data_IF_422107240586
#
_entry.id   IF_422107240586
#
_cell.length_a   1.000
_cell.length_b   1.000
_cell.length_c   1.000
_cell.angle_alpha   90.00
_cell.angle_beta   90.00
_cell.angle_gamma   90.00
#
_symmetry.space_group_name_H-M   'P 1'
#
loop_
_entity.id
_entity.type
_entity.pdbx_description
1 polymer ?
#
# COMPACT_ATOMS: atom_id res chain seq x y z
N UNK A 1 -15.49 -4.23 1.88
CA UNK A 1 -15.25 -4.21 2.95
C UNK A 1 -14.73 -3.01 3.60
N UNK A 2 -15.43 -2.72 5.18
CA UNK A 2 -15.54 -1.42 5.52
C UNK A 2 -14.50 -1.29 6.31
N UNK A 3 -13.46 -0.14 6.37
CA UNK A 3 -12.28 0.17 6.59
C UNK A 3 -12.30 0.94 7.52
N UNK A 4 -11.38 1.22 8.85
CA UNK A 4 -11.45 2.14 9.19
C UNK A 4 -9.82 2.61 9.23
N UNK A 5 -9.42 3.68 8.57
CA UNK A 5 -8.05 4.16 8.36
C UNK A 5 -7.82 5.51 9.72
N UNK A 6 -7.18 5.09 10.35
CA UNK A 6 -6.34 5.91 11.21
C UNK A 6 -5.15 6.90 10.66
N UNK A 7 -5.89 8.10 11.15
CA UNK A 7 -4.95 9.17 10.67
C UNK A 7 -3.66 9.60 12.33
N UNK A 8 -2.56 9.29 12.13
CA UNK A 8 -2.21 9.16 13.40
C UNK A 8 -1.45 10.74 13.54
N UNK A 9 -1.94 12.23 12.99
CA UNK A 9 -1.00 12.92 12.59
C UNK A 9 -0.77 13.64 13.75
N UNK A 10 -1.49 13.10 14.95
CA UNK A 10 -0.74 14.00 16.22
C UNK A 10 -0.44 13.03 17.57
N UNK A 11 0.07 11.89 16.46
CA UNK A 11 0.24 10.61 17.36
C UNK A 11 -1.36 9.75 18.12
N UNK A 12 -1.26 8.56 18.89
CA UNK A 12 -2.34 7.43 19.08
C UNK A 12 -1.85 7.15 20.43
N UNK A 13 -3.13 7.16 21.06
CA UNK A 13 -2.91 6.56 22.72
C UNK A 13 -4.15 5.67 22.83
N UNK A 14 -4.19 4.58 23.73
CA UNK A 14 -5.25 4.01 23.86
C UNK A 14 -6.74 4.50 24.20
N UNK A 15 -6.81 5.56 24.70
CA UNK A 15 -7.97 6.55 25.03
C UNK A 15 -7.88 7.11 23.68
N UNK A 16 -7.30 7.93 23.18
CA UNK A 16 -7.50 8.44 21.60
C UNK A 16 -8.00 7.73 20.37
N UNK A 17 -7.41 6.18 20.59
CA UNK A 17 -7.96 5.29 19.75
C UNK A 17 -9.44 4.48 19.88
N UNK A 18 -9.91 4.41 21.26
CA UNK A 18 -11.11 4.23 21.52
C UNK A 18 -12.28 5.36 21.27
N UNK A 19 -11.38 6.67 21.54
CA UNK A 19 -12.04 7.80 21.35
C UNK A 19 -12.73 8.17 20.41
N UNK A 20 -11.80 8.06 19.18
CA UNK A 20 -11.98 8.35 17.99
C UNK A 20 -12.91 7.27 17.40
N UNK A 21 -13.09 6.37 17.77
CA UNK A 21 -14.29 5.08 17.21
C UNK A 21 -15.31 5.70 18.14
N UNK A 22 -15.71 5.92 19.21
CA UNK A 22 -16.93 6.05 19.87
C UNK A 22 -17.09 7.61 19.13
N UNK A 23 -16.61 8.34 19.04
CA UNK A 23 -17.12 10.01 17.96
C UNK A 23 -17.03 9.47 16.66
N UNK A 24 -16.96 8.43 15.82
CA UNK A 24 -17.21 7.60 14.25
C UNK A 24 -18.79 7.26 15.01
N UNK A 25 -19.05 7.07 15.85
CA UNK A 25 -20.77 6.48 16.20
C UNK A 25 -20.63 4.96 16.58
N UNK A 26 -19.15 4.66 17.45
CA UNK A 26 -19.45 3.33 18.21
C UNK A 26 -20.23 3.76 19.30
N UNK A 27 -21.20 2.51 19.96
CA UNK A 27 -21.94 3.11 21.11
C UNK A 27 -21.14 2.78 22.46
N UNK A 28 -21.57 4.10 22.78
CA UNK A 28 -20.50 3.85 24.43
C UNK A 28 -21.27 2.87 25.28
N UNK A 29 -22.62 2.37 25.41
CA UNK A 29 -23.24 1.35 26.17
C UNK A 29 -22.68 0.10 25.56
N UNK A 30 -22.51 -0.01 24.49
CA UNK A 30 -22.61 -1.22 24.09
C UNK A 30 -20.71 -1.85 24.10
N UNK A 31 -20.13 -0.52 23.95
CA UNK A 31 -18.39 -0.76 24.51
C UNK A 31 -18.60 -1.45 26.45
N UNK A 32 -19.26 -0.59 26.88
CA UNK A 32 -19.03 -0.45 28.16
C UNK A 32 -19.82 -2.16 28.54
N UNK A 33 -20.94 -2.86 28.05
CA UNK A 33 -21.36 -4.20 28.17
C UNK A 33 -20.22 -5.24 27.69
N UNK A 34 -19.33 -5.11 26.42
CA UNK A 34 -18.36 -6.00 26.45
C UNK A 34 -17.48 -5.78 27.31
N UNK A 35 -17.01 -4.81 27.88
CA UNK A 35 -16.29 -4.63 28.71
C UNK A 35 -16.33 -4.85 29.99
N UNK A 36 -17.52 -5.14 30.40
CA UNK A 36 -17.84 -5.75 31.65
C UNK A 36 -17.91 -7.25 31.28
N UNK A 37 -17.68 -8.37 30.10
CA UNK A 37 -17.20 -9.58 30.31
C UNK A 37 -15.97 -9.42 30.37
N UNK A 38 -15.31 -9.43 30.49
CA UNK A 38 -13.77 -9.25 31.17
C UNK A 38 -13.73 -9.14 32.26
N UNK A 39 -13.41 -10.31 33.57
CA UNK A 39 -13.23 -10.39 35.00
C UNK A 39 -11.92 -9.41 35.24
N UNK A 40 -12.76 -8.54 35.17
CA UNK A 40 -11.56 -7.54 35.69
C UNK A 40 -12.59 -6.28 36.26
N UNK A 41 -12.91 -5.98 37.32
CA UNK A 41 -13.72 -4.72 38.07
C UNK A 41 -12.42 -3.69 38.66
N UNK A 42 -13.22 -2.67 39.15
CA UNK A 42 -12.99 -1.34 39.76
C UNK A 42 -12.42 -0.25 38.86
N UNK A 43 -13.26 -0.52 37.27
CA UNK A 43 -13.13 0.71 36.47
C UNK A 43 -14.32 1.36 35.90
N UNK A 44 -14.33 2.49 35.54
CA UNK A 44 -15.20 3.25 35.36
C UNK A 44 -15.00 4.12 33.86
N UNK A 45 -15.72 3.65 32.72
CA UNK A 45 -15.51 4.54 31.59
C UNK A 45 -16.27 5.61 31.64
N UNK A 46 -15.82 7.28 31.40
CA UNK A 46 -16.40 8.51 31.32
C UNK A 46 -15.93 8.90 30.04
N UNK A 47 -17.27 9.15 29.09
CA UNK A 47 -17.08 9.68 27.54
C UNK A 47 -17.34 11.17 27.32
N UNK A 48 -16.75 11.95 27.15
CA UNK A 48 -17.09 13.61 27.22
C UNK A 48 -16.26 14.49 25.91
N UNK A 49 -17.58 14.64 25.20
CA UNK A 49 -17.28 15.57 24.29
C UNK A 49 -16.38 17.05 24.11
N UNK A 50 -15.14 16.96 23.60
CA UNK A 50 -14.47 17.93 23.51
C UNK A 50 -13.89 18.97 22.42
N UNK A 51 -13.53 19.98 22.50
CA UNK A 51 -12.73 20.65 21.58
C UNK A 51 -11.40 20.49 21.77
N UNK A 52 -10.30 20.62 20.92
CA UNK A 52 -9.35 20.28 20.75
C UNK A 52 -8.49 21.69 19.61
N UNK A 53 -7.69 22.45 19.22
CA UNK A 53 -7.62 23.49 18.25
C UNK A 53 -8.90 23.99 17.08
N UNK A 54 -9.58 24.48 17.98
CA UNK A 54 -10.85 24.26 17.67
C UNK A 54 -12.02 23.17 16.85
N UNK A 55 -11.25 22.02 16.52
CA UNK A 55 -12.21 20.66 16.17
C UNK A 55 -12.57 20.02 17.68
N UNK A 56 -13.90 19.40 17.16
CA UNK A 56 -14.89 18.62 18.28
C UNK A 56 -14.31 17.38 18.00
N UNK A 57 -14.14 16.18 19.20
CA UNK A 57 -13.99 15.12 19.04
C UNK A 57 -14.59 14.90 20.70
N UNK A 58 -13.91 13.30 20.72
CA UNK A 58 -14.17 12.84 22.09
C UNK A 58 -13.17 12.32 23.12
N UNK A 59 -13.36 12.74 24.41
CA UNK A 59 -12.14 12.05 24.95
C UNK A 59 -12.52 10.93 25.99
N UNK A 60 -11.78 10.19 26.18
CA UNK A 60 -12.38 9.03 27.17
C UNK A 60 -11.71 9.21 28.32
N UNK A 61 -11.99 8.97 29.22
CA UNK A 61 -11.23 8.52 30.38
C UNK A 61 -11.89 7.50 31.16
N UNK A 62 -10.88 6.67 31.24
CA UNK A 62 -10.64 5.67 32.30
C UNK A 62 -10.14 5.73 33.83
N UNK A 63 -11.12 5.93 34.36
CA UNK A 63 -10.70 5.98 35.84
C UNK A 63 -11.15 4.39 36.65
N UNK A 64 -9.09 4.32 36.82
CA UNK A 64 -9.20 3.00 37.24
C UNK A 64 -8.96 3.04 38.70
N UNK A 65 -9.78 2.19 39.94
CA UNK A 65 -9.01 2.41 41.25
C UNK A 65 -7.75 0.99 41.07
N UNK A 66 -7.08 2.46 40.87
CA UNK A 66 -5.40 1.55 41.50
C UNK A 66 -4.83 0.88 42.62
N UNK A 67 -4.99 -0.52 42.26
CA UNK A 67 -4.81 -1.42 43.50
C UNK A 67 -3.49 -1.97 42.85
N UNK A 68 -2.54 -2.30 43.83
CA UNK A 68 -1.52 -2.54 44.07
C UNK A 68 -1.17 -3.79 42.76
N UNK A 69 -2.11 -4.32 42.35
CA UNK A 69 -2.27 -5.52 41.11
C UNK A 69 -1.12 -5.32 40.13
N UNK A 70 -0.37 -5.88 40.54
CA UNK A 70 0.54 -5.99 38.95
C UNK A 70 0.51 -7.53 38.67
N UNK A 71 -0.12 -7.02 37.15
CA UNK A 71 -0.22 -8.55 36.25
C UNK A 71 0.94 -8.52 35.06
N UNK A 72 0.78 -10.18 35.00
CA UNK A 72 1.87 -10.83 34.00
C UNK A 72 0.84 -10.77 32.72
N UNK A 73 1.52 -10.80 31.19
CA UNK A 73 1.25 -10.79 30.08
C UNK A 73 0.11 -11.67 30.25
N UNK A 74 0.70 -13.00 30.67
CA UNK A 74 -0.13 -14.19 30.83
C UNK A 74 -1.27 -14.28 31.39
N UNK A 75 -1.30 -12.99 32.40
CA UNK A 75 -2.74 -13.10 33.13
C UNK A 75 -4.10 -12.36 32.63
N UNK A 76 -3.08 -11.60 31.60
CA UNK A 76 -3.95 -9.94 31.29
C UNK A 76 -4.74 -11.31 29.70
N UNK A 77 -3.78 -12.12 29.02
CA UNK A 77 -4.36 -12.84 28.03
C UNK A 77 -5.07 -14.00 28.46
N UNK A 78 -5.20 -14.50 29.71
CA UNK A 78 -6.06 -15.37 30.77
C UNK A 78 -7.68 -14.76 30.65
N UNK A 79 -6.95 -13.71 31.41
CA UNK A 79 -8.44 -12.62 31.44
C UNK A 79 -9.64 -12.41 30.37
N UNK A 80 -8.66 -12.17 29.00
CA UNK A 80 -9.06 -11.91 27.68
C UNK A 80 -9.62 -13.24 27.12
N UNK A 81 -9.16 -14.13 27.74
CA UNK A 81 -9.55 -15.86 26.96
C UNK A 81 -10.93 -16.53 27.66
N UNK A 82 -10.84 -15.87 29.15
CA UNK A 82 -12.45 -16.38 30.14
C UNK A 82 -13.34 -15.38 29.11
N UNK A 83 -12.77 -14.05 29.37
CA UNK A 83 -14.18 -13.38 28.64
C UNK A 83 -15.03 -13.45 28.09
N UNK A 84 -15.96 -13.59 27.97
CA UNK A 84 -17.48 -13.77 27.24
C UNK A 84 -17.57 -12.84 25.65
N UNK A 85 -16.65 -12.57 25.66
CA UNK A 85 -16.17 -11.61 24.04
C UNK A 85 -16.49 -12.04 22.48
N UNK A 86 -17.00 -11.30 21.65
CA UNK A 86 -17.33 -11.85 20.38
C UNK A 86 -15.67 -12.46 19.98
N UNK A 87 -15.69 -12.97 18.94
CA UNK A 87 -14.50 -13.86 18.18
C UNK A 87 -13.27 -12.92 17.56
N UNK A 88 -14.11 -11.69 16.93
CA UNK A 88 -13.05 -10.88 16.83
C UNK A 88 -12.57 -9.99 17.70
N UNK A 89 -13.23 -9.79 18.52
CA UNK A 89 -12.76 -8.87 19.65
C UNK A 89 -11.75 -9.56 20.80
N UNK A 90 -11.91 -10.78 20.42
CA UNK A 90 -10.87 -11.80 21.86
C UNK A 90 -9.81 -11.59 20.78
N UNK A 91 -9.70 -12.16 19.61
CA UNK A 91 -8.24 -12.24 18.22
C UNK A 91 -7.75 -11.28 18.53
N UNK A 92 -8.39 -9.93 18.41
CA UNK A 92 -7.44 -8.76 18.43
C UNK A 92 -7.12 -8.06 19.30
N UNK A 93 -7.84 -8.09 21.32
CA UNK A 93 -7.08 -7.61 22.03
C UNK A 93 -6.09 -8.68 22.05
N UNK A 94 -5.86 -10.35 21.98
CA UNK A 94 -5.14 -11.02 22.49
C UNK A 94 -3.89 -10.66 21.47
N UNK A 95 -4.12 -10.28 19.94
CA UNK A 95 -3.19 -9.59 19.29
C UNK A 95 -2.19 -8.47 19.77
N UNK A 96 -3.26 -7.32 20.07
CA UNK A 96 -2.63 -6.42 20.80
C UNK A 96 -1.80 -6.59 22.05
N UNK A 97 -2.19 -7.63 23.00
CA UNK A 97 -1.77 -8.13 24.17
C UNK A 97 -0.28 -8.82 23.65
N UNK A 98 -0.23 -9.59 22.82
CA UNK A 98 1.07 -10.03 22.03
C UNK A 98 1.95 -9.27 21.72
N UNK A 99 1.64 -8.41 21.40
CA UNK A 99 2.45 -7.49 20.29
C UNK A 99 3.18 -6.54 21.87
N UNK A 100 2.39 -6.29 22.97
CA UNK A 100 3.15 -5.54 23.99
C UNK A 100 3.91 -6.68 24.65
N UNK A 101 3.81 -7.71 25.17
CA UNK A 101 4.12 -8.76 25.62
C UNK A 101 5.66 -9.12 25.08
N UNK A 102 5.48 -9.21 23.55
CA UNK A 102 7.00 -9.46 23.03
C UNK A 102 8.18 -8.41 22.89
N UNK A 103 7.21 -6.74 22.42
CA UNK A 103 7.94 -5.47 22.75
C UNK A 103 8.71 -5.61 24.23
N UNK A 104 8.03 -5.46 25.41
CA UNK A 104 8.45 -5.58 26.46
C UNK A 104 9.75 -6.86 26.68
N UNK A 105 8.81 -7.79 26.47
CA UNK A 105 9.71 -9.08 26.45
C UNK A 105 11.22 -8.84 25.95
N UNK A 106 11.67 -8.10 24.83
CA UNK A 106 12.73 -8.20 24.57
C UNK A 106 13.42 -6.93 25.09
N UNK A 107 12.81 -5.72 25.56
CA UNK A 107 13.31 -4.57 26.41
C UNK A 107 14.24 -5.22 27.34
N UNK A 108 13.06 -6.25 28.23
CA UNK A 108 13.34 -6.67 29.85
C UNK A 108 13.89 -7.87 29.50
N UNK A 109 14.28 -8.82 28.41
CA UNK A 109 15.29 -9.94 27.90
C UNK A 109 14.99 -10.73 28.73
N UNK A 110 13.10 -11.07 28.82
CA UNK A 110 12.30 -12.03 29.29
C UNK A 110 11.57 -12.55 28.05
N UNK A 111 11.01 -13.92 28.60
CA UNK A 111 10.31 -14.54 27.69
C UNK A 111 8.77 -13.81 27.75
N UNK A 112 7.86 -13.62 26.90
CA UNK A 112 6.80 -12.81 26.93
C UNK A 112 5.87 -12.81 27.95
N UNK A 113 5.72 -14.32 28.15
CA UNK A 113 4.70 -14.71 29.20
C UNK A 113 4.75 -14.57 30.32
N UNK A 114 6.28 -14.06 30.85
CA UNK A 114 6.72 -13.77 32.16
C UNK A 114 7.22 -12.26 32.20
N UNK A 115 6.73 -11.61 30.92
CA UNK A 115 6.72 -9.71 31.78
C UNK A 115 5.33 -9.97 32.18
N UNK A 116 6.02 -8.47 33.68
CA UNK A 116 5.36 -7.69 34.16
C UNK A 116 5.34 -6.39 33.96
N UNK A 117 4.20 -5.83 33.03
CA UNK A 117 4.02 -4.78 32.29
C UNK A 117 3.98 -3.89 33.35
N UNK A 118 4.58 -2.89 33.59
CA UNK A 118 5.21 -2.09 34.41
C UNK A 118 3.95 -0.75 34.24
N UNK A 119 3.89 -0.39 32.93
CA UNK A 119 3.43 0.68 32.09
C UNK A 119 2.22 0.35 31.46
N UNK A 120 1.57 -0.70 30.94
CA UNK A 120 0.85 -1.38 29.85
C UNK A 120 -0.31 -2.28 30.48
N UNK A 121 -0.18 -2.97 32.24
CA UNK A 121 -1.00 -3.54 32.37
C UNK A 121 -1.18 -3.49 33.48
N UNK A 122 -1.99 -2.17 33.63
CA UNK A 122 -2.78 -1.29 34.34
C UNK A 122 -4.66 -1.53 34.00
N UNK A 123 -5.30 -1.37 34.57
CA UNK A 123 -7.01 -1.52 34.60
C UNK A 123 -7.16 -0.25 32.99
N UNK A 124 -6.36 0.93 32.57
CA UNK A 124 -6.54 1.70 31.72
C UNK A 124 -6.23 0.97 30.55
N UNK A 125 -5.02 0.14 30.52
CA UNK A 125 -4.87 -0.15 29.21
C UNK A 125 -5.71 -1.41 29.02
N UNK A 126 -6.50 -2.23 29.86
CA UNK A 126 -6.91 -3.33 29.22
C UNK A 126 -8.56 -2.77 28.86
N UNK A 127 -8.88 -1.89 29.53
CA UNK A 127 -10.15 -1.46 28.83
C UNK A 127 -9.84 0.06 27.80
N UNK A 128 -8.49 0.57 27.41
CA UNK A 128 -8.13 0.79 26.59
C UNK A 128 -8.34 -0.39 25.13
N UNK A 129 -7.42 -0.96 25.46
CA UNK A 129 -7.40 -2.11 24.31
C UNK A 129 -8.70 -2.90 23.97
N UNK A 130 -9.77 -3.18 24.98
CA UNK A 130 -10.29 -4.21 24.38
C UNK A 130 -11.46 -3.69 24.21
N UNK A 131 -11.93 -2.32 25.02
CA UNK A 131 -12.90 -1.35 24.49
C UNK A 131 -12.41 -0.26 23.08
N UNK A 132 -11.29 -0.62 22.57
CA UNK A 132 -11.37 -0.03 21.34
C UNK A 132 -11.38 -1.48 20.40
N UNK A 133 -10.95 -2.70 20.60
CA UNK A 133 -11.80 -3.75 19.60
C UNK A 133 -12.89 -4.19 19.88
N UNK A 134 -13.90 -3.41 20.72
CA UNK A 134 -15.06 -3.98 21.07
C UNK A 134 -16.20 -2.59 20.13
N UNK A 135 -15.49 -1.70 20.02
CA UNK A 135 -15.91 -0.26 19.29
C UNK A 135 -15.55 -0.85 17.91
N UNK A 136 -14.43 -1.17 17.36
CA UNK A 136 -13.65 -1.92 16.02
C UNK A 136 -15.35 -3.02 15.58
N UNK A 137 -15.48 -3.72 16.33
CA UNK A 137 -16.47 -5.06 16.40
C UNK A 137 -17.97 -4.44 16.22
N UNK A 138 -18.45 -3.25 17.30
CA UNK A 138 -19.65 -2.70 17.26
C UNK A 138 -20.19 -1.80 15.98
N UNK A 139 -18.87 -1.52 15.29
CA UNK A 139 -18.80 -0.36 13.83
C UNK A 139 -18.80 -1.43 12.69
N UNK A 140 -18.78 -2.52 12.92
CA UNK A 140 -18.21 -3.55 12.12
C UNK A 140 -17.57 -3.46 11.19
N UNK A 141 -16.09 -3.35 11.23
CA UNK A 141 -15.25 -3.04 10.87
C UNK A 141 -14.38 -4.10 10.28
N UNK A 142 -14.04 -4.60 9.07
CA UNK A 142 -13.43 -5.54 8.54
C UNK A 142 -12.13 -5.13 8.61
N UNK A 143 -11.06 -3.86 8.30
CA UNK A 143 -9.75 -4.31 8.44
C UNK A 143 -9.76 -2.94 8.93
N UNK A 144 -8.24 -2.29 9.35
CA UNK A 144 -7.76 -0.98 9.67
C UNK A 144 -6.29 -0.89 9.13
N UNK A 145 -6.11 0.81 8.69
CA UNK A 145 -5.25 0.69 7.98
C UNK A 145 -4.76 2.08 8.93
N UNK A 146 -3.50 2.22 8.45
CA UNK A 146 -2.88 3.88 9.40
C UNK A 146 -2.42 4.40 8.69
N UNK A 147 -2.01 5.75 8.90
CA UNK A 147 -0.78 6.47 8.33
C UNK A 147 0.50 6.25 8.93
N UNK A 148 1.09 6.94 8.36
CA UNK A 148 2.61 7.37 8.99
C UNK A 148 2.22 7.57 10.64
N UNK A 149 2.81 6.64 11.51
CA UNK A 149 2.40 6.78 13.12
C UNK A 149 3.48 8.27 13.68
N UNK A 150 2.59 9.64 13.97
CA UNK A 150 3.91 10.41 14.57
C UNK A 150 4.28 10.44 16.16
N UNK A 151 5.44 10.49 16.06
CA UNK A 151 6.41 10.31 17.18
C UNK A 151 6.96 11.31 17.80
N UNK A 152 6.79 11.60 18.69
CA UNK A 152 7.76 13.20 19.88
C UNK A 152 8.86 13.04 19.83
N UNK A 153 9.84 13.72 20.38
CA UNK A 153 11.27 13.63 20.11
C UNK A 153 11.74 14.09 22.02
N UNK A 154 12.72 14.04 22.28
CA UNK A 154 13.48 14.51 23.92
C UNK A 154 13.29 13.28 24.69
N UNK A 155 12.82 13.52 26.01
CA UNK A 155 12.80 12.65 27.14
C UNK A 155 11.48 12.56 28.21
N UNK A 156 11.16 11.60 28.16
CA UNK A 156 9.14 11.42 28.74
C UNK A 156 9.64 10.92 30.14
N UNK A 157 8.81 11.00 31.07
CA UNK A 157 8.71 10.60 32.47
C UNK A 157 8.00 9.13 32.70
N UNK A 158 8.48 8.24 32.77
CA UNK A 158 7.59 6.35 32.72
C UNK A 158 7.98 5.92 34.15
N UNK A 159 7.27 4.52 34.06
CA UNK A 159 7.63 4.08 35.73
C UNK A 159 9.14 3.89 35.52
N UNK A 160 9.52 3.44 34.36
CA UNK A 160 11.10 3.17 34.11
C UNK A 160 12.30 4.87 34.70
N UNK A 161 11.39 5.90 34.93
CA UNK A 161 11.84 6.93 35.34
C UNK A 161 11.89 8.07 34.11
N UNK A 162 13.15 8.69 33.54
CA UNK A 162 13.45 9.66 31.98
C UNK A 162 13.72 8.91 31.15
N UNK A 163 12.79 8.18 30.18
CA UNK A 163 13.27 7.92 28.71
C UNK A 163 13.24 8.56 27.77
N UNK A 164 13.88 7.92 27.34
CA UNK A 164 13.91 8.50 25.35
C UNK A 164 12.23 8.64 25.01
N UNK A 165 11.79 9.43 24.37
CA UNK A 165 11.14 9.70 23.39
C UNK A 165 11.13 9.75 21.93
N UNK A 166 10.85 8.86 21.16
CA UNK A 166 9.42 7.76 21.05
C UNK A 166 10.34 7.18 22.77
N UNK A 167 9.21 6.42 23.38
CA UNK A 167 9.53 5.36 24.72
C UNK A 167 10.14 4.00 23.67
N UNK A 168 11.06 3.58 24.29
CA UNK A 168 11.76 1.80 24.14
C UNK A 168 10.89 1.46 23.41
N UNK A 169 9.62 0.73 24.07
CA UNK A 169 8.67 0.26 24.21
C UNK A 169 8.03 0.35 22.50
N UNK A 170 7.59 1.53 22.33
CA UNK A 170 7.10 2.00 20.75
C UNK A 170 8.44 2.18 20.06
N UNK A 171 9.46 2.25 20.14
CA UNK A 171 10.22 2.10 18.85
C UNK A 171 10.31 0.81 18.85
N UNK A 172 10.37 -0.35 19.20
CA UNK A 172 9.85 -1.62 18.80
C UNK A 172 8.43 -1.89 18.62
N UNK A 173 7.91 -1.74 18.72
CA UNK A 173 6.10 -1.58 18.68
C UNK A 173 6.12 -1.10 17.12
N UNK A 174 6.85 -0.34 16.80
CA UNK A 174 6.96 0.25 15.21
C UNK A 174 7.93 -0.10 14.31
N UNK A 175 8.60 -1.02 14.79
CA UNK A 175 9.71 -1.70 14.08
C UNK A 175 9.11 -2.09 12.45
N UNK A 176 9.34 -1.90 11.28
CA UNK A 176 9.09 -1.71 10.55
C UNK A 176 8.11 -0.89 9.52
N UNK A 177 7.09 -0.33 11.03
CA UNK A 177 6.34 0.68 10.60
C UNK A 177 6.56 2.08 10.11
N UNK A 178 5.93 2.64 8.86
CA UNK A 178 6.25 3.65 9.00
C UNK A 178 5.78 5.36 9.84
N UNK A 179 7.24 5.93 10.39
CA UNK A 179 6.53 7.20 11.24
C UNK A 179 7.41 8.24 10.83
N UNK A 180 7.15 8.61 11.83
CA UNK A 180 6.67 10.48 11.55
C UNK A 180 7.23 11.35 12.54
N UNK A 181 8.46 11.63 12.52
CA UNK A 181 9.24 12.61 13.89
C UNK A 181 8.52 13.66 14.07
N UNK A 182 8.45 14.37 14.74
CA UNK A 182 7.63 16.08 14.82
C UNK A 182 8.52 16.25 16.01
N UNK A 183 8.75 17.80 16.29
CA UNK A 183 9.82 18.73 16.76
C UNK A 183 9.13 19.04 17.81
N UNK A 184 8.85 18.36 19.01
CA UNK A 184 8.01 18.54 20.22
C UNK A 184 8.35 17.20 21.16
N UNK A 185 9.01 18.09 22.48
CA UNK A 185 8.95 17.33 23.45
C UNK A 185 7.74 16.74 24.04
N UNK A 186 7.04 15.85 23.62
CA UNK A 186 5.70 15.43 23.98
C UNK A 186 5.62 13.62 23.91
N UNK A 187 5.37 12.99 24.74
CA UNK A 187 4.67 11.72 23.98
C UNK A 187 3.52 11.83 23.12
N UNK A 188 3.61 11.54 21.61
CA UNK A 188 2.70 11.36 20.82
C UNK A 188 1.94 10.44 20.87
N UNK A 189 2.89 9.37 21.06
CA UNK A 189 2.29 7.57 20.99
C UNK A 189 2.48 7.06 21.95
N UNK A 190 1.68 6.61 22.73
CA UNK A 190 1.97 6.13 24.05
C UNK A 190 2.25 4.21 22.88
N UNK A 191 2.32 3.53 24.14
CA UNK A 191 2.79 1.76 24.21
C UNK A 191 1.97 1.13 23.65
N UNK A 192 0.55 1.69 24.24
CA UNK A 192 -0.55 0.99 24.07
C UNK A 192 -1.27 1.56 22.69
N UNK A 193 -0.95 2.84 22.19
CA UNK A 193 -1.45 3.30 20.98
C UNK A 193 -1.07 2.71 20.15
N UNK A 194 0.55 2.41 20.08
CA UNK A 194 1.43 1.86 19.33
C UNK A 194 1.22 0.37 19.05
N UNK A 195 0.68 -0.31 20.21
CA UNK A 195 0.28 -1.80 20.14
C UNK A 195 -0.95 -1.69 19.32
N UNK A 196 -2.04 -1.14 19.33
CA UNK A 196 -3.33 -0.84 18.70
C UNK A 196 -2.53 -0.57 17.27
N UNK A 197 -2.01 -0.11 16.95
CA UNK A 197 -2.14 -0.10 14.97
C UNK A 197 -0.70 -0.61 15.11
N UNK A 198 0.12 -1.66 15.34
CA UNK A 198 0.89 -2.23 15.18
C UNK A 198 0.25 -3.54 14.53
N UNK A 199 -0.93 -3.99 16.25
CA UNK A 199 -1.36 -5.33 16.03
C UNK A 199 -2.43 -5.46 15.00
N UNK A 200 -3.28 -4.43 15.02
CA UNK A 200 -4.40 -4.16 14.30
C UNK A 200 -4.37 -3.35 12.55
N UNK A 201 -3.52 -2.81 12.24
CA UNK A 201 -3.18 -2.34 10.79
C UNK A 201 -3.02 -3.41 9.83
N UNK A 202 -3.92 -3.68 9.13
CA UNK A 202 -3.31 -4.81 7.30
C UNK A 202 -2.60 -3.46 6.65
N UNK A 203 -2.35 -2.34 6.83
CA UNK A 203 -1.56 -1.88 6.05
C UNK A 203 -1.24 -0.19 6.49
N UNK A 204 -0.22 -0.13 5.95
CA UNK A 204 0.17 1.34 6.28
C UNK A 204 0.69 2.59 4.90
N UNK A 205 -0.03 3.71 4.98
CA UNK A 205 0.15 4.80 3.95
C UNK A 205 -0.72 5.60 3.95
N UNK A 206 -1.40 6.15 3.04
CA UNK A 206 -2.20 7.81 2.67
C UNK A 206 -3.41 6.64 2.88
N UNK A 207 -4.36 7.79 2.97
CA UNK A 207 -5.88 6.89 3.02
C UNK A 207 -6.34 6.70 1.52
N UNK A 208 -6.96 5.25 1.43
CA UNK A 208 -6.78 4.48 0.54
C UNK A 208 -8.30 5.13 -0.36
N UNK A 209 -8.37 5.04 -1.23
CA UNK A 209 -9.86 5.43 -2.37
C UNK A 209 -10.73 4.07 -1.34
N UNK A 210 -11.63 5.45 -1.26
CA UNK A 210 -12.90 4.75 -0.30
C UNK A 210 -14.22 5.64 -0.44
N UNK A 211 -15.37 5.15 -0.28
CA UNK A 211 -16.50 5.96 -0.12
C UNK A 211 -16.73 6.19 1.13
N UNK A 212 -16.90 7.30 1.95
CA UNK A 212 -16.45 7.85 2.89
C UNK A 212 -17.68 7.57 3.77
N UNK A 213 -17.84 6.72 5.17
CA UNK A 213 -19.23 6.66 5.67
C UNK A 213 -19.81 7.47 6.84
N UNK A 214 -18.30 7.57 7.55
CA UNK A 214 -18.17 7.95 8.86
C UNK A 214 -16.93 8.33 9.76
N UNK A 215 -16.51 9.54 10.22
CA UNK A 215 -15.26 10.02 10.80
C UNK A 215 -15.67 10.55 12.14
N UNK A 216 -14.03 10.23 13.27
CA UNK A 216 -14.30 10.70 14.40
C UNK A 216 -12.90 10.98 14.73
N UNK A 217 -12.62 11.64 15.70
CA UNK A 217 -11.40 12.22 16.54
C UNK A 217 -11.86 11.53 18.16
N UNK A 218 -10.52 11.41 18.13
CA UNK A 218 -9.80 11.01 19.80
C UNK A 218 -9.03 12.24 20.34
N UNK A 219 -9.40 12.62 21.66
CA UNK A 219 -8.60 13.08 22.08
C UNK A 219 -7.63 12.97 23.18
N UNK A 220 -6.44 13.00 23.06
CA UNK A 220 -5.76 13.60 24.25
C UNK A 220 -5.93 14.34 25.08
N UNK A 221 -5.02 14.21 26.73
CA UNK A 221 -5.19 14.88 27.56
C UNK A 221 -4.30 16.25 27.96
N UNK A 222 -3.76 16.46 26.35
CA UNK A 222 -2.46 17.11 26.42
C UNK A 222 -2.93 18.71 25.38
N UNK A 223 -2.93 19.74 26.07
CA UNK A 223 -2.54 20.91 24.69
C UNK A 223 -1.81 21.12 24.04
N UNK A 224 -1.30 20.83 22.81
CA UNK A 224 -0.23 21.13 21.80
C UNK A 224 -0.25 22.87 21.30
N UNK A 225 1.20 23.46 21.57
CA UNK A 225 1.27 25.12 20.90
C UNK A 225 0.70 24.86 19.47
N UNK A 226 1.33 23.95 18.54
CA UNK A 226 1.18 23.69 17.24
C UNK A 226 -0.14 23.35 16.18
N UNK A 227 -0.66 22.03 17.12
CA UNK A 227 -1.66 21.25 16.40
C UNK A 227 -2.68 20.85 17.67
N UNK A 228 -3.87 20.40 16.69
CA UNK A 228 -4.72 19.99 18.03
C UNK A 228 -4.46 18.33 18.40
N UNK A 229 -4.72 17.98 19.66
CA UNK A 229 -4.01 16.57 20.51
C UNK A 229 -5.30 15.99 20.10
N UNK A 230 -5.32 15.20 18.36
CA UNK A 230 -5.88 14.18 18.34
C UNK A 230 -5.62 13.03 17.27
N UNK A 231 -6.59 12.24 17.54
CA UNK A 231 -6.49 11.03 16.48
C UNK A 231 -7.32 10.57 15.80
N UNK A 232 -7.83 10.94 14.19
CA UNK A 232 -8.73 10.72 13.65
C UNK A 232 -8.37 9.51 13.21
N UNK A 233 -10.29 8.98 13.22
CA UNK A 233 -10.24 8.12 11.95
C UNK A 233 -11.67 8.39 10.97
N UNK A 234 -10.92 7.62 10.04
CA UNK A 234 -11.91 8.28 9.13
C UNK A 234 -12.70 6.56 8.40
N UNK A 235 -13.94 6.19 8.22
CA UNK A 235 -14.69 4.93 8.27
C UNK A 235 -15.22 4.81 6.76
N UNK A 236 -15.62 4.04 6.08
CA UNK A 236 -16.00 3.54 4.56
C UNK A 236 -15.59 2.36 4.00
N UNK A 237 -15.92 2.42 3.12
CA UNK A 237 -16.36 0.55 2.16
C UNK A 237 -14.87 1.50 1.17
N UNK A 238 -13.79 0.54 1.35
CA UNK A 238 -12.71 0.95 0.36
C UNK A 238 -13.11 0.36 -0.73
N UNK A 239 -13.33 1.16 -2.10
CA UNK A 239 -13.47 0.25 -3.28
C UNK A 239 -12.49 -0.33 -3.67
N UNK A 240 -12.83 -1.49 -3.96
CA UNK A 240 -11.80 -2.78 -4.80
C UNK A 240 -11.55 -2.21 -5.70
N UNK A 241 -10.25 -1.74 -5.52
CA UNK A 241 -9.19 -1.38 -6.86
C UNK A 241 -8.86 -2.21 -7.78
N UNK A 242 -9.69 -2.41 -8.27
CA UNK A 242 -9.44 -3.45 -10.00
C UNK A 242 -8.55 -3.37 -10.31
N UNK A 243 -6.92 -3.35 -10.16
CA UNK A 243 -6.02 -2.35 -9.93
C UNK A 243 -6.13 -1.57 -10.74
N UNK A 244 -6.19 -0.44 -11.10
CA UNK A 244 -6.41 0.65 -12.17
C UNK A 244 -4.58 1.20 -11.95
N UNK A 245 -3.72 1.01 -11.52
CA UNK A 245 -2.23 0.97 -11.43
C UNK A 245 -2.00 -0.68 -12.25
N UNK A 246 -1.32 -0.51 -13.06
CA UNK A 246 -0.61 -1.48 -13.34
C UNK A 246 0.54 -2.05 -12.44
N UNK A 247 0.59 -3.55 -12.57
CA UNK A 247 2.13 -4.17 -11.55
C UNK A 247 3.35 -2.85 -12.01
N UNK A 248 3.78 -3.22 -10.82
CA UNK A 248 5.00 -1.99 -11.48
C UNK A 248 6.35 -2.97 -11.80
N UNK A 249 6.95 -2.29 -12.58
CA UNK A 249 8.04 -2.95 -13.26
C UNK A 249 9.43 -2.10 -13.84
N UNK A 250 10.44 -2.69 -14.03
CA UNK A 250 11.29 -1.93 -14.43
C UNK A 250 11.98 -2.36 -15.89
N UNK A 251 12.03 -1.18 -16.93
CA UNK A 251 12.65 -1.38 -18.30
C UNK A 251 14.43 -1.31 -17.89
N UNK A 252 15.53 -1.98 -17.90
CA UNK A 252 16.73 -1.67 -18.14
C UNK A 252 16.75 -1.45 -19.50
N UNK A 253 17.92 -0.80 -19.86
CA UNK A 253 18.46 -0.78 -21.28
C UNK A 253 20.21 -0.38 -21.47
N UNK A 254 20.53 -0.65 -22.28
CA UNK A 254 21.61 -0.59 -22.73
C UNK A 254 22.15 -0.39 -24.44
N UNK A 255 23.02 0.16 -25.17
CA UNK A 255 22.93 0.46 -26.41
C UNK A 255 24.57 0.20 -26.53
N UNK A 256 24.72 -0.85 -27.59
CA UNK A 256 26.04 -2.08 -28.17
C UNK A 256 26.30 -1.60 -29.32
N UNK A 257 27.33 -1.08 -29.51
CA UNK A 257 27.94 -0.92 -31.36
C UNK A 257 28.98 -1.75 -31.27
N UNK A 258 29.30 -2.31 -30.47
CA UNK A 258 30.52 -3.46 -30.37
C UNK A 258 30.58 -4.74 -30.07
N UNK A 259 29.19 -5.37 -30.17
CA UNK A 259 29.33 -6.56 -29.78
C UNK A 259 28.70 -7.71 -30.95
N UNK A 260 28.41 -8.60 -30.96
CA UNK A 260 27.96 -9.78 -32.25
C UNK A 260 26.89 -10.12 -32.09
N UNK A 261 25.88 -10.09 -33.13
CA UNK A 261 24.62 -11.11 -32.92
C UNK A 261 24.19 -12.15 -32.02
N UNK A 262 25.67 -12.62 -32.46
CA UNK A 262 25.86 -14.01 -31.19
C UNK A 262 25.78 -13.87 -29.85
N UNK A 263 26.77 -12.84 -29.42
CA UNK A 263 26.72 -12.31 -28.06
C UNK A 263 25.40 -11.61 -27.52
N UNK A 264 24.79 -10.75 -28.18
CA UNK A 264 23.73 -10.30 -27.61
C UNK A 264 22.55 -11.45 -27.58
N UNK A 265 22.72 -12.61 -28.83
CA UNK A 265 21.24 -13.38 -28.58
C UNK A 265 21.94 -14.37 -27.05
N UNK A 266 23.11 -14.77 -26.80
CA UNK A 266 23.55 -15.34 -25.72
C UNK A 266 23.32 -14.48 -24.38
N UNK A 267 22.96 -13.47 -24.47
CA UNK A 267 23.14 -12.18 -23.25
C UNK A 267 21.65 -12.30 -23.00
N UNK A 268 20.49 -12.06 -24.26
CA UNK A 268 18.98 -12.20 -24.30
C UNK A 268 18.73 -13.86 -23.13
N UNK A 269 19.29 -15.11 -23.47
CA UNK A 269 19.37 -16.08 -22.46
C UNK A 269 19.26 -16.00 -21.55
N UNK A 270 20.38 -15.35 -20.99
CA UNK A 270 20.77 -15.46 -19.84
C UNK A 270 20.23 -14.81 -18.84
N UNK A 271 19.67 -13.49 -19.59
CA UNK A 271 18.58 -12.70 -19.00
C UNK A 271 17.60 -12.95 -18.40
N UNK A 272 17.04 -13.84 -19.37
CA UNK A 272 15.74 -15.03 -19.15
C UNK A 272 15.89 -15.70 -18.13
N UNK A 273 16.88 -16.72 -18.09
CA UNK A 273 17.28 -17.75 -17.50
C UNK A 273 17.65 -16.98 -15.69
N UNK A 274 17.81 -16.11 -15.48
CA UNK A 274 18.07 -15.26 -14.17
C UNK A 274 16.74 -14.36 -13.91
N UNK A 275 15.80 -14.56 -14.82
CA UNK A 275 14.68 -14.56 -14.37
C UNK A 275 13.92 -13.13 -14.76
N UNK A 276 14.52 -12.70 -16.02
CA UNK A 276 13.83 -11.57 -16.24
C UNK A 276 12.21 -11.74 -17.31
N UNK A 277 11.20 -10.82 -16.91
CA UNK A 277 10.17 -11.38 -17.52
C UNK A 277 10.09 -10.76 -19.12
N UNK A 278 11.14 -10.59 -19.74
CA UNK A 278 10.99 -10.70 -21.23
C UNK A 278 12.27 -9.72 -21.41
N UNK A 279 13.27 -10.17 -22.34
CA UNK A 279 14.28 -9.52 -23.37
C UNK A 279 14.29 -9.68 -24.49
N UNK A 280 14.77 -8.38 -25.26
CA UNK A 280 14.79 -8.09 -26.37
C UNK A 280 15.68 -7.19 -27.46
N UNK A 281 15.89 -7.15 -28.26
CA UNK A 281 16.85 -6.22 -29.13
C UNK A 281 16.40 -5.17 -30.28
N UNK A 282 16.31 -4.21 -30.31
CA UNK A 282 16.14 -3.07 -31.11
C UNK A 282 17.45 -2.65 -32.03
N UNK A 283 17.47 -2.44 -33.14
CA UNK A 283 18.77 -2.42 -34.01
C UNK A 283 17.94 -0.83 -34.25
N UNK A 284 19.35 -0.06 -33.80
CA UNK A 284 19.93 1.11 -34.14
C UNK A 284 20.56 1.83 -34.89
N UNK A 285 20.87 2.97 -34.48
CA UNK A 285 22.30 3.71 -35.53
C UNK A 285 22.73 4.93 -34.28
N UNK A 286 23.81 4.58 -34.22
CA UNK A 286 24.64 5.62 -33.33
C UNK A 286 25.61 6.76 -34.31
N UNK A 287 25.93 8.00 -32.76
CA UNK A 287 27.09 8.62 -33.14
C UNK A 287 28.49 7.92 -34.69
N UNK A 288 28.70 8.92 -35.20
CA UNK A 288 29.53 8.53 -36.43
C UNK A 288 28.89 7.47 -37.56
N UNK A 289 27.51 7.25 -37.05
CA UNK A 289 26.94 6.24 -38.19
C UNK A 289 26.94 4.87 -38.43
N UNK A 290 27.40 4.66 -36.77
CA UNK A 290 27.76 3.16 -36.49
C UNK A 290 26.75 2.27 -36.12
N UNK A 291 25.78 1.02 -37.01
CA UNK A 291 25.33 0.22 -36.70
C UNK A 291 25.49 -0.19 -35.50
N UNK A 292 24.32 -0.56 -34.33
CA UNK A 292 24.25 -0.79 -33.32
C UNK A 292 23.08 -1.61 -32.59
N UNK A 293 22.66 -2.05 -30.98
CA UNK A 293 21.75 -2.52 -30.86
C UNK A 293 21.32 -1.95 -29.42
N UNK A 294 20.03 -1.52 -29.41
CA UNK A 294 19.74 -1.31 -28.22
C UNK A 294 19.27 -2.89 -27.57
N UNK A 295 19.78 -3.30 -26.02
CA UNK A 295 19.38 -4.78 -25.67
C UNK A 295 18.77 -4.35 -24.27
N UNK A 296 17.00 -4.72 -24.07
CA UNK A 296 15.97 -3.97 -23.42
C UNK A 296 15.33 -5.41 -22.87
N UNK A 297 15.28 -5.07 -20.83
CA UNK A 297 15.07 -6.14 -20.25
C UNK A 297 13.71 -5.12 -19.26
N UNK A 298 12.78 -6.50 -19.48
CA UNK A 298 11.41 -6.20 -18.73
C UNK A 298 11.57 -6.69 -17.17
N UNK A 299 11.85 -6.35 -16.15
CA UNK A 299 12.19 -7.37 -14.99
C UNK A 299 11.27 -6.60 -13.70
N UNK A 300 11.40 -7.56 -12.80
CA UNK A 300 10.64 -6.79 -10.94
C UNK A 300 11.37 -5.96 -10.74
N UNK A 301 11.18 -4.95 -10.17
CA UNK A 301 11.97 -3.80 -9.54
C UNK A 301 13.09 -4.42 -8.42
N UNK A 302 13.25 -5.35 -7.79
CA UNK A 302 13.93 -6.11 -7.33
C UNK A 302 14.80 -7.25 -7.52
N UNK A 303 14.83 -7.30 -8.80
CA UNK A 303 16.06 -7.74 -9.43
C UNK A 303 17.15 -6.63 -10.81
N UNK A 304 16.09 -5.58 -10.11
CA UNK A 304 17.01 -4.24 -11.14
C UNK A 304 18.67 -4.21 -11.15
N UNK A 305 19.11 -4.49 -9.71
CA UNK A 305 20.70 -4.31 -9.77
C UNK A 305 21.36 -5.34 -9.98
N UNK A 306 20.69 -6.66 -10.33
CA UNK A 306 21.41 -8.33 -10.41
C UNK A 306 21.46 -8.14 -12.00
N UNK A 307 20.37 -7.90 -12.23
CA UNK A 307 20.18 -8.02 -14.34
C UNK A 307 20.83 -7.11 -14.53
N UNK A 308 21.23 -5.65 -13.81
CA UNK A 308 21.32 -4.39 -14.59
C UNK A 308 23.37 -4.85 -14.71
N UNK A 309 23.79 -5.43 -13.65
CA UNK A 309 25.28 -5.83 -13.59
C UNK A 309 25.68 -7.40 -14.64
N UNK A 310 24.66 -8.13 -14.77
CA UNK A 310 24.66 -8.99 -15.44
C UNK A 310 24.83 -8.99 -16.72
N UNK A 311 23.87 -7.93 -17.41
CA UNK A 311 23.83 -7.11 -18.78
C UNK A 311 24.93 -6.54 -18.98
N UNK A 312 25.57 -5.85 -17.80
CA UNK A 312 27.05 -5.39 -18.24
C UNK A 312 28.05 -6.56 -18.31
N UNK A 313 27.90 -7.41 -17.99
CA UNK A 313 29.26 -8.88 -17.69
C UNK A 313 29.01 -9.11 -19.17
N UNK A 314 27.57 -9.28 -19.74
CA UNK A 314 27.32 -10.53 -20.84
C UNK A 314 27.57 -9.56 -22.15
N UNK A 315 27.37 -8.24 -22.03
CA UNK A 315 27.67 -7.38 -23.66
C UNK A 315 28.67 -6.63 -23.26
N UNK A 316 29.40 -6.39 -22.25
CA UNK A 316 30.56 -5.21 -22.11
C UNK A 316 30.32 -3.74 -22.11
N UNK A 317 29.21 -3.43 -21.18
CA UNK A 317 28.50 -2.00 -21.49
C UNK A 317 29.29 -1.20 -20.50
N UNK A 318 29.26 0.19 -20.59
CA UNK A 318 29.98 0.66 -19.36
C UNK A 318 28.81 1.67 -18.21
N UNK A 319 27.52 1.30 -18.96
CA UNK A 319 26.35 1.41 -18.15
C UNK A 319 25.06 0.98 -18.91
N UNK A 320 24.14 1.04 -17.67
CA UNK A 320 22.75 0.41 -17.99
C UNK A 320 21.50 1.92 -17.60
N UNK A 321 20.39 1.97 -17.98
CA UNK A 321 19.80 2.83 -17.61
C UNK A 321 18.39 2.02 -17.05
N UNK A 322 17.87 2.34 -16.39
CA UNK A 322 16.70 2.22 -15.22
C UNK A 322 15.56 2.82 -15.89
N UNK A 323 14.39 2.60 -15.96
CA UNK A 323 12.96 3.01 -16.52
C UNK A 323 11.75 2.25 -15.54
N UNK A 324 11.43 2.79 -14.57
CA UNK A 324 10.22 2.66 -13.77
C UNK A 324 9.16 2.57 -14.55
N UNK A 325 8.30 1.27 -15.29
CA UNK A 325 6.82 1.69 -15.67
C UNK A 325 6.04 0.58 -14.70
N UNK A 326 4.07 0.85 -15.11
CA UNK A 326 3.33 0.52 -15.01
C UNK A 326 3.21 -0.63 -16.04
N UNK A 327 2.70 -1.93 -15.04
CA UNK A 327 2.46 -3.00 -16.50
C UNK A 327 0.79 -3.91 -15.91
N UNK A 328 0.13 -3.82 -16.60
CA UNK A 328 -1.66 -4.14 -16.62
C UNK A 328 -1.15 -5.66 -17.15
N UNK A 329 -1.47 -6.59 -15.65
CA UNK A 329 -1.91 -8.07 -16.55
C UNK A 329 -2.52 -8.64 -16.63
N UNK A 330 -3.28 -9.31 -17.54
CA UNK A 330 -4.90 -9.70 -17.54
C UNK A 330 -4.43 -11.29 -16.59
N UNK A 331 -5.51 -11.15 -15.70
CA UNK A 331 -5.20 -12.30 -15.03
C UNK A 331 -5.24 -13.69 -16.04
N UNK A 332 -4.89 -14.74 -15.79
CA UNK A 332 -4.90 -15.73 -16.67
C UNK A 332 -4.45 -17.21 -15.69
N UNK A 333 -5.18 -18.39 -16.22
CA UNK A 333 -4.75 -19.70 -15.81
C UNK A 333 -4.46 -20.09 -16.81
N UNK A 334 -4.02 -21.49 -16.46
CA UNK A 334 -3.17 -22.49 -16.94
C UNK A 334 -3.75 -23.61 -17.08
N UNK A 335 -4.92 -24.11 -18.41
CA UNK A 335 -5.44 -25.27 -18.27
C UNK A 335 -4.55 -26.29 -19.04
N UNK A 336 -5.42 -27.07 -19.41
CA UNK A 336 -4.98 -28.64 -20.31
C UNK A 336 -5.75 -28.99 -20.98
N UNK A 337 -5.90 -29.41 -22.66
CA UNK A 337 -6.89 -29.98 -23.52
C UNK A 337 -6.29 -31.00 -23.92
N UNK A 338 -6.90 -31.56 -24.68
CA UNK A 338 -6.55 -33.11 -25.34
C UNK A 338 -6.28 -32.74 -26.85
N UNK A 339 -5.55 -32.60 -27.50
CA UNK A 339 -5.36 -33.30 -28.69
C UNK A 339 -4.85 -34.06 -29.02
N UNK A 340 -5.54 -35.12 -30.25
CA UNK A 340 -4.67 -36.35 -30.38
C UNK A 340 -4.40 -37.19 -29.55
N UNK A 341 -5.02 -37.03 -28.38
CA UNK A 341 -4.45 -38.12 -26.97
C UNK A 341 -3.23 -37.60 -26.24
N UNK A 342 -2.96 -36.30 -26.37
CA UNK A 342 -1.65 -35.41 -26.23
C UNK A 342 -2.51 -33.66 -25.08
N UNK A 343 -1.99 -34.09 -24.13
CA UNK A 343 -2.52 -32.41 -22.99
C UNK A 343 -1.52 -31.38 -24.20
N UNK A 344 -2.39 -30.72 -24.37
CA UNK A 344 -1.66 -29.01 -24.74
C UNK A 344 -2.22 -28.31 -23.82
N UNK A 345 -1.41 -27.28 -23.47
CA UNK A 345 -1.38 -26.71 -22.65
C UNK A 345 -1.77 -25.09 -22.85
N UNK A 346 -3.10 -24.18 -22.24
CA UNK A 346 -3.93 -23.30 -22.81
C UNK A 346 -3.20 -22.47 -21.83
N UNK A 347 -3.33 -20.78 -22.40
CA UNK A 347 -3.43 -20.03 -21.00
C UNK A 347 -4.82 -19.31 -21.30
N UNK A 348 -5.64 -18.93 -20.84
CA UNK A 348 -6.96 -18.63 -20.83
C UNK A 348 -7.07 -17.36 -19.77
N UNK A 349 -7.31 -16.25 -20.26
CA UNK A 349 -7.89 -15.14 -19.78
C UNK A 349 -9.12 -14.71 -19.99
N UNK A 350 -9.95 -13.66 -19.09
CA UNK A 350 -11.35 -13.10 -19.68
C UNK A 350 -11.20 -12.92 -21.49
N UNK A 351 -12.34 -13.76 -22.06
CA UNK A 351 -12.91 -13.53 -23.13
C UNK A 351 -11.52 -14.10 -24.43
N UNK A 352 -10.44 -14.69 -23.49
CA UNK A 352 -9.39 -14.93 -24.80
C UNK A 352 -8.57 -16.21 -24.05
N UNK A 353 -8.25 -17.48 -25.21
CA UNK A 353 -7.85 -18.39 -24.77
C UNK A 353 -6.72 -18.94 -26.26
N UNK A 354 -5.28 -19.12 -25.49
CA UNK A 354 -4.03 -19.07 -26.07
C UNK A 354 -3.18 -20.51 -26.01
N UNK A 355 -3.74 -21.59 -26.74
CA UNK A 355 -2.49 -22.27 -26.53
C UNK A 355 -1.20 -22.01 -26.81
N UNK A 356 -0.26 -23.41 -25.80
CA UNK A 356 0.95 -23.00 -25.84
C UNK A 356 1.36 -23.52 -26.76
N UNK A 357 2.66 -22.08 -27.88
CA UNK A 357 3.03 -22.90 -29.25
C UNK A 357 3.95 -23.90 -28.98
N UNK A 358 4.70 -24.39 -28.03
CA UNK A 358 5.75 -25.19 -27.68
C UNK A 358 5.30 -26.87 -27.61
N UNK A 359 3.79 -26.78 -27.27
CA UNK A 359 3.42 -28.26 -26.64
C UNK A 359 2.15 -28.31 -27.97
N UNK A 360 1.83 -27.19 -28.93
CA UNK A 360 1.34 -27.60 -30.18
C UNK A 360 2.33 -27.97 -31.51
N UNK A 361 3.76 -26.84 -31.52
CA UNK A 361 4.87 -27.56 -32.26
C UNK A 361 5.86 -28.94 -32.06
N UNK A 362 5.34 -29.50 -30.49
CA UNK A 362 5.97 -30.96 -30.52
C UNK A 362 4.66 -32.05 -31.22
N UNK A 363 3.25 -31.47 -31.00
CA UNK A 363 2.24 -32.46 -31.64
C UNK A 363 2.30 -32.19 -33.29
N UNK A 364 2.59 -31.35 -33.50
CA UNK A 364 2.71 -30.88 -34.95
C UNK A 364 3.61 -31.53 -35.58
N UNK A 365 4.84 -31.53 -35.24
CA UNK A 365 6.10 -32.53 -35.54
C UNK A 365 5.96 -33.93 -35.44
N UNK A 366 5.32 -34.36 -34.46
CA UNK A 366 5.06 -35.78 -34.44
C UNK A 366 3.83 -36.25 -35.22
N UNK A 367 2.68 -35.49 -35.53
CA UNK A 367 1.59 -35.92 -36.48
C UNK A 367 1.98 -35.06 -37.91
N UNK A 368 2.77 -34.72 -38.13
CA UNK A 368 2.96 -34.29 -39.81
C UNK A 368 1.35 -32.99 -39.80
N UNK A 369 1.04 -32.52 -39.11
CA UNK A 369 -0.03 -31.24 -38.97
C UNK A 369 0.59 -30.16 -38.84
N UNK A 370 0.11 -28.97 -40.07
CA UNK A 370 0.60 -27.64 -39.57
C UNK A 370 0.21 -27.40 -38.11
N UNK A 371 1.32 -26.57 -37.16
CA UNK A 371 1.16 -26.17 -35.95
C UNK A 371 0.01 -25.24 -35.63
N UNK A 372 -0.74 -24.27 -37.18
CA UNK A 372 -1.94 -23.44 -36.75
C UNK A 372 -2.84 -24.41 -36.76
N UNK A 373 -3.13 -25.41 -37.27
CA UNK A 373 -4.20 -26.47 -37.08
C UNK A 373 -4.06 -26.94 -35.53
N UNK A 374 -3.36 -27.12 -35.20
CA UNK A 374 -3.02 -27.67 -34.12
C UNK A 374 -3.51 -26.63 -32.85
N UNK A 375 -2.82 -25.54 -33.17
CA UNK A 375 -3.33 -24.19 -32.35
C UNK A 375 -4.76 -23.95 -32.25
N UNK A 376 -5.52 -24.27 -33.39
CA UNK A 376 -6.86 -23.63 -33.56
C UNK A 376 -7.33 -24.62 -32.91
N UNK A 377 -7.49 -25.78 -33.16
CA UNK A 377 -8.31 -26.69 -32.73
C UNK A 377 -8.30 -27.27 -31.01
N UNK A 378 -7.32 -27.13 -30.37
CA UNK A 378 -6.80 -26.70 -29.38
C UNK A 378 -7.43 -25.67 -28.44
N UNK A 379 -7.67 -24.75 -28.71
CA UNK A 379 -8.45 -23.36 -28.58
C UNK A 379 -9.98 -23.63 -29.12
N UNK A 380 -10.52 -24.54 -29.64
CA UNK A 380 -11.74 -25.10 -30.02
C UNK A 380 -12.25 -25.80 -28.79
N UNK A 381 -11.74 -27.35 -28.84
CA UNK A 381 -12.03 -28.17 -27.37
C UNK A 381 -11.93 -27.40 -25.97
N UNK A 382 -11.23 -26.04 -25.82
CA UNK A 382 -11.31 -25.69 -24.74
C UNK A 382 -13.05 -24.62 -24.52
N UNK A 383 -12.95 -24.38 -25.50
CA UNK A 383 -14.29 -23.55 -25.79
C UNK A 383 -15.53 -24.30 -25.55
N UNK A 384 -15.22 -25.17 -26.21
CA UNK A 384 -16.41 -26.64 -26.09
C UNK A 384 -16.60 -26.96 -24.51
N UNK A 385 -15.51 -27.71 -23.92
CA UNK A 385 -15.30 -27.90 -22.42
C UNK A 385 -15.90 -26.84 -21.39
N UNK A 386 -15.73 -25.90 -21.71
CA UNK A 386 -16.43 -24.63 -20.99
C UNK A 386 -17.87 -24.81 -21.07
N UNK A 387 -18.60 -24.76 -22.23
CA UNK A 387 -20.04 -25.34 -22.73
C UNK A 387 -20.61 -25.86 -21.85
N UNK A 388 -20.21 -26.88 -21.36
CA UNK A 388 -20.67 -28.11 -20.63
C UNK A 388 -20.83 -27.81 -19.26
N UNK A 389 -19.57 -26.92 -18.52
CA UNK A 389 -19.94 -26.65 -17.61
C UNK A 389 -20.68 -25.34 -16.85
N UNK A 390 -21.31 -24.34 -17.91
CA UNK A 390 -22.23 -23.90 -17.59
C UNK A 390 -23.75 -23.75 -17.76
N UNK A 391 -24.45 -24.65 -18.40
CA UNK A 391 -25.23 -25.04 -18.39
C UNK A 391 -26.63 -25.69 -17.08
N UNK A 392 -26.31 -24.84 -15.85
CA UNK A 392 -26.70 -25.47 -14.63
C UNK A 392 -27.47 -23.80 -13.90
N UNK A 393 -27.01 -22.93 -14.31
CA UNK A 393 -27.57 -21.71 -13.52
C UNK A 393 -29.07 -21.26 -14.81
N UNK A 394 -30.38 -21.64 -14.73
CA UNK A 394 -31.46 -21.29 -15.55
C UNK A 394 -31.57 -19.83 -14.17
N UNK A 395 -32.13 -18.78 -14.83
CA UNK A 395 -32.32 -17.86 -14.25
C UNK A 395 -33.85 -17.90 -15.13
N UNK A 396 -35.00 -17.81 -13.97
CA UNK A 396 -36.09 -18.01 -13.95
C UNK A 396 -37.25 -16.29 -14.37
N UNK A 397 -37.38 -16.29 -15.26
CA UNK A 397 -38.46 -14.99 -15.30
C UNK A 397 -37.99 -13.74 -15.72
N UNK A 398 -38.13 -13.73 -17.24
CA UNK A 398 -38.90 -12.56 -17.62
C UNK A 398 -39.92 -13.18 -18.49
N UNK A 399 -41.18 -12.60 -18.89
CA UNK A 399 -42.30 -13.46 -19.84
C UNK A 399 -42.36 -12.18 -20.84
N UNK A 400 -42.43 -12.47 -21.80
CA UNK A 400 -42.72 -12.54 -23.09
C UNK A 400 -43.89 -11.25 -23.49
N UNK A 401 -43.79 -10.25 -24.25
CA UNK A 401 -44.23 -9.22 -25.04
C UNK A 401 -43.55 -9.08 -26.26
N UNK A 402 -44.32 -9.80 -27.19
CA UNK A 402 -44.76 -9.36 -28.27
C UNK A 402 -44.21 -8.41 -29.63
N UNK A 403 -43.81 -9.37 -30.86
CA UNK A 403 -43.50 -9.05 -32.16
C UNK A 403 -44.36 -7.98 -32.12
N UNK A 404 -43.33 -7.13 -32.67
CA UNK A 404 -44.25 -6.24 -34.31
C UNK A 404 -42.66 -5.72 -34.85
N UNK A 405 -43.09 -6.52 -36.53
CA UNK A 405 -42.56 -5.74 -37.30
C UNK A 405 -43.22 -4.98 -38.13
N UNK A 406 -43.19 -3.93 -38.80
CA UNK A 406 -42.57 -3.83 -40.21
C UNK A 406 -42.54 -1.88 -40.31
N UNK A 407 -42.49 -1.53 -41.38
CA UNK A 407 -41.21 -1.02 -42.22
C UNK A 407 -41.27 0.59 -42.39
N UNK A 408 -40.20 1.65 -42.49
CA UNK A 408 -40.02 2.63 -43.06
C UNK A 408 -38.33 3.03 -42.98
N UNK A 409 -37.77 3.81 -44.17
CA UNK A 409 -37.45 3.47 -45.36
C UNK A 409 -36.53 4.31 -45.78
N UNK A 410 -35.43 4.01 -47.08
CA UNK A 410 -34.14 4.63 -47.12
C UNK A 410 -34.51 5.77 -48.36
N UNK A 411 -33.99 6.57 -48.04
CA UNK A 411 -33.65 7.53 -49.00
C UNK A 411 -33.12 8.42 -47.93
N UNK A 412 -31.38 9.59 -48.88
CA UNK A 412 -30.95 10.12 -49.14
C UNK A 412 -29.98 11.59 -48.76
N UNK A 413 -28.51 11.70 -48.86
CA UNK A 413 -28.43 12.29 -49.49
C UNK A 413 -27.57 13.78 -48.24
N UNK A 414 -26.36 13.54 -47.95
CA UNK A 414 -25.46 14.69 -48.39
C UNK A 414 -25.48 16.00 -47.89
N UNK A 415 -24.61 16.38 -47.02
CA UNK A 415 -23.41 17.93 -47.07
C UNK A 415 -22.55 17.28 -46.39
N UNK A 416 -20.76 17.49 -47.12
CA UNK A 416 -19.97 17.48 -46.96
C UNK A 416 -19.48 19.13 -46.12
N UNK A 417 -18.96 19.53 -44.63
CA UNK A 417 -18.63 20.51 -44.45
C UNK A 417 -16.88 20.76 -44.01
N UNK A 418 -16.01 21.09 -44.49
CA UNK A 418 -14.69 21.33 -44.07
C UNK A 418 -15.03 22.62 -43.52
N UNK A 419 -14.02 23.24 -42.40
CA UNK A 419 -13.50 24.04 -42.12
C UNK A 419 -12.00 24.34 -41.38
N UNK A 420 -11.28 24.39 -42.48
CA UNK A 420 -10.07 25.64 -42.62
C UNK A 420 -10.26 26.73 -41.94
N UNK A 421 -9.06 27.12 -40.95
CA UNK A 421 -9.21 28.72 -41.15
C UNK A 421 -7.42 29.06 -40.98
N UNK A 422 -7.39 29.57 -42.16
CA UNK A 422 -6.06 30.43 -42.25
C UNK A 422 -5.63 31.92 -41.69
N UNK A 423 -4.26 31.55 -41.61
CA UNK A 423 -3.54 32.64 -41.09
C UNK A 423 -4.24 34.18 -41.87
N UNK A 424 -4.02 35.34 -40.78
CA UNK A 424 -3.67 36.46 -41.43
C UNK A 424 -2.83 37.37 -40.33
N UNK A 425 -1.92 37.97 -40.33
CA UNK A 425 -0.81 39.30 -39.67
C UNK A 425 -1.23 40.23 -40.08
N UNK A 426 -1.04 41.49 -39.33
CA UNK A 426 -0.60 42.86 -39.48
C UNK A 426 0.20 42.85 -38.51
N UNK A 427 0.90 44.13 -39.08
CA UNK A 427 2.30 44.84 -38.62
C UNK A 427 2.18 45.98 -37.90
N UNK A 428 2.72 46.23 -36.98
CA UNK A 428 2.57 48.00 -36.87
C UNK A 428 4.46 47.91 -36.15
N UNK A 429 5.27 48.64 -36.39
CA UNK A 429 6.47 48.77 -35.72
C UNK A 429 6.85 50.20 -35.32
N UNK A 430 7.45 50.70 -34.46
CA UNK A 430 8.31 51.82 -34.44
C UNK A 430 9.29 51.32 -33.48
N UNK A 431 10.66 51.39 -33.86
CA UNK A 431 11.83 52.60 -34.23
C UNK A 431 12.59 52.76 -32.60
N UNK A 432 14.40 52.54 -32.73
CA UNK A 432 15.15 52.34 -31.80
C UNK A 432 15.42 54.05 -32.02
N UNK A 433 16.45 54.18 -30.79
CA UNK A 433 17.10 55.14 -30.50
C UNK A 433 18.45 55.14 -29.59
N UNK A 434 19.51 54.72 -29.76
CA UNK A 434 20.88 54.28 -29.40
C UNK A 434 21.67 55.74 -28.33
N UNK A 435 22.06 55.45 -27.23
CA UNK A 435 23.52 56.25 -27.09
C UNK A 435 24.22 55.47 -26.19
N UNK A 436 25.60 55.10 -26.08
CA UNK A 436 26.97 55.47 -26.41
C UNK A 436 27.48 55.44 -24.80
N UNK A 437 28.25 54.41 -24.64
CA UNK A 437 29.76 54.42 -23.97
C UNK A 437 30.15 55.40 -23.17
N UNK A 438 30.80 55.29 -21.80
CA UNK A 438 32.35 55.28 -21.80
C UNK A 438 32.93 54.01 -20.63
N UNK A 439 34.10 53.76 -20.54
CA UNK A 439 35.15 53.37 -20.18
C UNK A 439 35.83 53.60 -18.43
N UNK A 440 36.33 52.50 -17.90
CA UNK A 440 36.57 52.79 -16.74
C UNK A 440 37.85 51.56 -16.35
N UNK A 441 39.02 51.48 -16.70
CA UNK A 441 39.49 50.28 -16.24
C UNK A 441 40.57 50.68 -14.71
N UNK A 442 40.99 49.25 -14.04
CA UNK A 442 42.27 49.36 -12.96
C UNK A 442 41.80 47.62 -12.29
N UNK A 443 42.89 47.33 -12.03
CA UNK A 443 43.62 46.56 -11.43
C UNK A 443 44.13 47.53 -10.46
N UNK A 444 45.08 46.68 -9.21
CA UNK A 444 45.50 46.12 -8.40
C UNK A 444 45.13 45.71 -7.11
N UNK A 445 45.97 44.58 -6.50
CA UNK A 445 46.56 43.59 -5.87
C UNK A 445 46.60 44.84 -4.04
N UNK A 446 46.84 44.50 -2.81
CA UNK A 446 47.64 43.28 -2.48
C UNK A 446 46.96 42.82 -0.86
N UNK A 447 47.26 41.60 -0.02
CA UNK A 447 47.49 41.12 1.25
C UNK A 447 49.04 41.85 1.92
N UNK A 448 48.69 40.98 3.27
CA UNK A 448 48.47 40.24 4.13
C UNK A 448 48.54 40.22 5.68
N UNK A 449 48.35 39.27 6.11
CA UNK A 449 48.46 38.27 7.71
C UNK A 449 47.84 39.32 8.82
N UNK A 450 47.59 38.17 9.41
CA UNK A 450 47.45 38.09 11.12
C UNK A 450 47.09 37.06 12.09
N UNK A 451 47.71 36.03 12.36
CA UNK A 451 47.81 34.70 13.12
C UNK A 451 47.05 35.49 14.75
N UNK A 452 46.54 34.01 15.15
CA UNK A 452 47.32 33.09 16.48
C UNK A 452 46.01 32.97 17.24
N UNK A 453 46.07 32.52 18.33
CA UNK A 453 45.44 30.50 18.55
C UNK A 453 44.29 30.71 19.67
N UNK A 454 43.95 29.75 19.82
CA UNK A 454 43.53 28.11 21.28
C UNK A 454 43.29 26.95 20.34
#
# INVERSE_FOLDING_TARGET
MTTAWFHCFSGVAGDMALGALIDAGAPVEGVRELLRQVPVGGWELEVEPVLRGGIAGTKVHVHAHEGTVVRTAAHIQGLVAEARLPERVQQRAAAVFSALANAEGRLHRRPPDQVHFHEVGGLDAIVDVVGTCAALELLDIDQVQTSPVSVGLGMVRAAHGIIPNPAPAVVELLAGIPTRGVDLNVELTTPTGAALIAALSSGYGAMPAMTLGASGFGAGSRELPDRPNLTQVVIGEVQEQHGDGGQPVVVLSANIDDSTGELLAHAVDVLMDAGAHDAWITPIVMKKGRPAHTISVLADPALASSLGSLLAAETGTLGVRVHRIERWVSPRTMQRVEVDGRSIRVKVSPGRVKPEFEDAARLAAQTGRPVREVLAEAAQRWNESGSESRGGLHIAGVADLGDVAEPVDDRWVGTSGHHRHDDHHSHDGHQHGDHQHDHGTGFSHDHPDGNEPA
#
